data_IF_864689370143
#
_entry.id   IF_864689370143
#
_cell.length_a   1.000
_cell.length_b   1.000
_cell.length_c   1.000
_cell.angle_alpha   90.00
_cell.angle_beta   90.00
_cell.angle_gamma   90.00
#
_symmetry.space_group_name_H-M   'P 1'
#
loop_
_entity.id
_entity.type
_entity.pdbx_description
1 polymer ?
#
# COMPACT_ATOMS: atom_id res chain seq x y z
N UNK A 1 -12.09 7.09 0.64
CA UNK A 1 -10.52 7.37 0.65
C UNK A 1 -10.13 8.65 0.62
N UNK A 2 -10.68 9.48 0.59
CA UNK A 2 -10.42 10.43 0.64
C UNK A 2 -9.61 11.15 1.51
N UNK A 3 -10.19 10.79 2.60
CA UNK A 3 -9.62 10.73 4.32
C UNK A 3 -8.23 10.41 4.69
N UNK A 4 -8.24 8.93 4.05
CA UNK A 4 -6.67 8.21 4.05
C UNK A 4 -5.87 9.13 3.32
N UNK A 5 -5.78 9.16 1.89
CA UNK A 5 -5.21 10.21 1.24
C UNK A 5 -4.75 11.44 1.64
N UNK A 6 -5.52 12.03 2.31
CA UNK A 6 -5.28 13.84 3.26
C UNK A 6 -4.61 13.40 4.55
N UNK A 7 -4.68 11.85 4.90
CA UNK A 7 -3.78 11.90 6.62
C UNK A 7 -2.81 11.40 6.56
N UNK A 8 -2.43 10.55 4.63
CA UNK A 8 -1.33 9.76 4.92
C UNK A 8 -0.21 10.78 3.58
N UNK A 9 -0.66 11.24 2.88
CA UNK A 9 -0.40 11.72 1.83
C UNK A 9 0.25 10.67 0.44
N UNK A 10 -0.17 10.04 0.73
CA UNK A 10 -0.04 8.26 -0.57
C UNK A 10 -1.37 8.76 -1.03
N UNK A 11 -0.87 8.52 -2.47
CA UNK A 11 -2.10 8.07 -3.68
C UNK A 11 -2.11 6.85 -3.81
N UNK A 12 -3.12 5.91 -3.94
CA UNK A 12 -3.37 4.97 -4.80
C UNK A 12 -2.03 4.58 -6.33
N UNK A 13 -1.82 3.65 -5.98
CA UNK A 13 -0.66 3.25 -7.54
C UNK A 13 -1.51 2.64 -8.30
N UNK A 14 -2.94 1.88 -8.20
CA UNK A 14 -3.87 1.29 -8.64
C UNK A 14 -5.08 0.84 -7.65
N UNK A 15 -6.24 0.30 -8.89
CA UNK A 15 -7.46 -0.12 -7.97
C UNK A 15 -8.08 -1.18 -8.89
N UNK A 16 -8.58 -1.62 -8.13
CA UNK A 16 -9.66 -3.13 -9.27
C UNK A 16 -11.36 -2.91 -8.43
N UNK A 17 -12.26 -3.09 -9.00
CA UNK A 17 -13.47 -3.64 -8.41
C UNK A 17 -13.74 -4.80 -7.83
N UNK A 18 -13.99 -4.89 -6.31
CA UNK A 18 -15.10 -6.66 -5.88
C UNK A 18 -16.14 -6.18 -5.73
N UNK A 19 -16.09 -7.40 -5.31
CA UNK A 19 -18.13 -7.75 -5.15
C UNK A 19 -18.86 -6.78 -4.60
N UNK A 20 -17.86 -6.69 -3.43
CA UNK A 20 -18.58 -5.46 -1.90
C UNK A 20 -18.23 -4.02 -2.14
N UNK A 21 -17.51 -3.77 -3.50
CA UNK A 21 -16.91 -1.78 -3.36
C UNK A 21 -15.67 -2.28 -4.40
N UNK A 22 -14.24 -1.66 -3.79
CA UNK A 22 -13.48 -1.29 -4.71
C UNK A 22 -12.18 -1.57 -3.70
N UNK A 23 -11.43 -2.54 -4.12
CA UNK A 23 -9.57 -2.38 -3.42
C UNK A 23 -9.06 -1.64 -4.57
N UNK A 24 -8.23 -0.56 -3.03
CA UNK A 24 -7.17 0.58 -3.70
C UNK A 24 -5.43 0.13 -3.42
N UNK A 25 -4.64 0.01 -4.36
CA UNK A 25 -3.26 -0.46 -3.84
C UNK A 25 -2.52 1.02 -3.95
N UNK A 26 -2.01 0.69 -2.44
CA UNK A 26 -1.00 1.69 -1.96
C UNK A 26 0.23 1.06 -1.87
N UNK A 27 1.44 1.89 -2.60
CA UNK A 27 2.46 1.20 -2.72
C UNK A 27 3.13 2.29 -1.54
N UNK A 28 4.16 2.11 -0.40
CA UNK A 28 4.77 2.66 0.36
C UNK A 28 6.23 3.05 -0.09
N UNK A 29 7.15 4.07 0.17
CA UNK A 29 8.90 3.72 0.16
C UNK A 29 9.40 2.65 -0.51
N UNK A 30 9.95 2.57 -1.38
CA UNK A 30 10.78 1.50 -1.09
C UNK A 30 12.29 1.81 0.07
N UNK A 31 12.58 0.85 0.35
CA UNK A 31 13.58 0.60 1.47
C UNK A 31 14.19 -0.49 0.84
N UNK A 32 15.97 0.14 0.73
CA UNK A 32 17.25 -1.09 0.39
C UNK A 32 17.57 -1.43 1.74
N UNK A 33 17.58 -2.63 2.15
CA UNK A 33 18.65 -3.40 3.05
C UNK A 33 19.44 -4.31 2.25
N UNK A 34 21.14 -3.42 2.76
CA UNK A 34 22.22 -3.76 2.63
C UNK A 34 22.82 -4.50 3.53
N UNK A 35 23.31 -5.89 3.19
CA UNK A 35 24.18 -6.64 4.26
C UNK A 35 25.59 -6.43 3.49
N UNK A 36 26.62 -5.63 4.58
CA UNK A 36 27.65 -5.97 3.45
C UNK A 36 28.41 -7.21 3.80
N UNK A 37 29.14 -7.16 2.62
CA UNK A 37 29.92 -8.54 2.25
C UNK A 37 30.86 -8.39 3.45
N UNK A 38 31.50 -9.63 3.84
CA UNK A 38 33.02 -10.07 4.87
C UNK A 38 33.27 -11.58 4.56
N UNK A 39 34.53 -11.75 4.95
CA UNK A 39 35.42 -12.77 4.49
C UNK A 39 35.05 -13.79 3.40
N UNK A 40 35.25 -12.93 2.30
CA UNK A 40 34.82 -13.99 1.02
C UNK A 40 33.35 -13.91 0.57
N UNK A 41 32.32 -13.89 1.23
CA UNK A 41 31.05 -13.62 1.22
C UNK A 41 30.92 -12.16 0.54
N UNK A 42 30.12 -12.11 -0.97
CA UNK A 42 29.62 -10.55 -1.33
C UNK A 42 28.47 -10.22 -0.74
N UNK A 43 28.50 -8.94 -1.04
CA UNK A 43 27.21 -8.07 -0.35
C UNK A 43 25.99 -8.40 -1.26
N UNK A 44 25.41 -8.10 -0.29
CA UNK A 44 23.75 -9.05 -0.80
C UNK A 44 22.78 -7.00 -0.68
N UNK A 45 22.46 -7.04 -1.66
CA UNK A 45 21.62 -5.27 -1.59
C UNK A 45 20.08 -6.20 -1.69
N UNK A 46 18.85 -6.09 -1.17
CA UNK A 46 17.64 -6.07 -1.59
C UNK A 46 16.52 -5.12 -1.44
N UNK A 47 15.97 -4.68 -2.43
CA UNK A 47 14.26 -3.80 -2.14
C UNK A 47 13.31 -4.32 -1.64
N UNK A 48 12.86 -3.79 -0.75
CA UNK A 48 12.21 -4.18 -0.11
C UNK A 48 11.01 -2.93 -0.55
N UNK A 49 9.26 -3.29 -0.92
CA UNK A 49 8.01 -2.16 -1.14
C UNK A 49 6.58 -2.70 -0.17
N UNK A 50 7.02 -1.86 0.97
CA UNK A 50 5.73 -2.10 1.30
C UNK A 50 3.98 -1.75 0.76
N UNK A 51 3.50 -3.25 0.35
CA UNK A 51 2.22 -2.65 -0.47
C UNK A 51 1.03 -2.86 0.92
N UNK A 52 0.11 -1.35 0.70
CA UNK A 52 -0.92 -1.65 1.45
C UNK A 52 -2.14 -1.69 0.58
N UNK A 53 -3.05 -2.91 0.74
CA UNK A 53 -3.99 -3.03 -0.26
C UNK A 53 -5.58 -2.15 0.85
N UNK A 54 -6.28 -1.49 0.24
CA UNK A 54 -7.43 -1.21 1.10
C UNK A 54 -8.91 -1.28 0.35
N UNK A 55 -8.92 -2.17 1.10
CA UNK A 55 -10.83 -2.57 0.68
C UNK A 55 -11.76 -1.71 0.93
N UNK A 56 -12.83 -0.99 0.38
CA UNK A 56 -13.56 -0.01 0.16
C UNK A 56 -14.81 -0.48 -0.08
N UNK A 57 -15.89 -0.22 0.58
CA UNK A 57 -17.31 -0.27 -0.12
C UNK A 57 -17.67 1.58 0.12
N UNK A 58 -18.66 1.65 -1.08
CA UNK A 58 -19.66 2.40 -1.90
C UNK A 58 -20.76 2.99 -0.76
N UNK A 59 -20.12 4.48 0.10
CA UNK A 59 -21.36 4.80 0.44
C UNK A 59 -21.91 5.64 -0.38
N UNK A 60 -21.44 6.27 -1.62
CA UNK A 60 -22.88 6.44 -2.39
C UNK A 60 -22.70 6.24 -4.23
N UNK A 61 -23.53 6.58 -4.92
CA UNK A 61 -23.20 5.86 -6.67
C UNK A 61 -22.27 7.45 -7.16
N UNK A 62 -21.51 7.97 -6.56
CA UNK A 62 -21.02 9.49 -7.45
C UNK A 62 -19.45 8.82 -7.55
N UNK A 63 -19.00 7.78 -7.54
CA UNK A 63 -17.66 7.38 -7.56
C UNK A 63 -16.88 8.07 -7.40
N UNK A 64 -16.70 9.67 -6.67
CA UNK A 64 -15.49 10.10 -5.81
C UNK A 64 -14.91 9.51 -5.06
N UNK A 65 -13.91 10.03 -4.67
CA UNK A 65 -12.91 9.55 -3.49
C UNK A 65 -13.33 9.70 -2.30
N UNK A 66 -14.78 10.59 -1.85
CA UNK A 66 -15.55 10.47 -0.77
C UNK A 66 -16.54 9.18 -0.73
N UNK A 67 -16.89 9.04 -2.03
CA UNK A 67 -18.02 8.11 -2.53
C UNK A 67 -17.48 6.70 -1.56
N UNK A 68 -16.11 6.29 -0.74
CA UNK A 68 -15.38 5.29 -0.37
C UNK A 68 -15.09 4.88 0.87
N UNK A 69 -16.05 4.23 1.62
CA UNK A 69 -15.77 4.09 2.99
C UNK A 69 -14.62 3.02 2.87
N UNK A 70 -13.37 3.16 3.57
CA UNK A 70 -12.68 2.17 3.79
C UNK A 70 -13.31 0.99 5.04
N UNK A 71 -12.88 -0.23 4.59
CA UNK A 71 -13.67 -1.48 4.86
C UNK A 71 -12.77 -2.25 5.93
N UNK A 72 -11.26 -2.49 5.12
CA UNK A 72 -10.34 -2.80 5.46
C UNK A 72 -9.01 -2.45 5.21
N UNK A 73 -8.07 -3.00 5.88
CA UNK A 73 -6.16 -2.81 5.44
C UNK A 73 -5.77 -3.74 5.43
N UNK A 74 -5.04 -4.35 4.49
CA UNK A 74 -3.98 -5.63 4.80
C UNK A 74 -2.84 -4.62 4.30
N UNK A 75 -1.75 -5.29 4.71
CA UNK A 75 -0.29 -4.72 4.62
C UNK A 75 0.40 -5.95 4.33
N UNK A 76 0.99 -5.89 3.43
CA UNK A 76 2.09 -6.51 2.87
C UNK A 76 3.92 -6.72 2.67
N UNK A 77 4.45 -7.40 3.20
CA UNK A 77 6.36 -7.05 2.81
C UNK A 77 6.14 -5.21 3.55
N UNK A 78 5.40 -5.03 5.04
CA UNK A 78 6.17 -4.13 5.56
C UNK A 78 6.84 -4.60 6.96
N UNK A 79 8.06 -4.43 7.01
CA UNK A 79 8.26 -4.62 8.24
C UNK A 79 7.82 -3.90 9.23
N UNK A 80 7.72 -4.95 10.11
CA UNK A 80 7.21 -4.71 11.83
C UNK A 80 8.24 -4.01 12.60
N UNK A 81 8.60 -2.44 12.35
CA UNK A 81 9.49 -1.92 13.52
C UNK A 81 9.15 -2.56 14.63
#
# INVERSE_FOLDING_TARGET
>A
MADFMRRTGMTPTDMYPTSSGRTFIVNGPASTIVIPGSYGVPTIAAQRQCRMQIDTAAIDGKGLAESWRVTGITRNGCDSA
#
